data_IF_799031776996
#
_entry.id   IF_799031776996
#
_cell.length_a   1.000
_cell.length_b   1.000
_cell.length_c   1.000
_cell.angle_alpha   90.00
_cell.angle_beta   90.00
_cell.angle_gamma   90.00
#
_symmetry.space_group_name_H-M   'P 1'
#
loop_
_entity.id
_entity.type
_entity.pdbx_description
1 polymer ?
#
# COMPACT_ATOMS: atom_id res chain seq x y z
N UNK A 1 -20.83 6.00 15.75
CA UNK A 1 -20.48 6.61 14.78
C UNK A 1 -18.99 6.18 14.39
N UNK A 2 -18.95 4.98 13.39
CA UNK A 2 -17.34 4.93 13.04
C UNK A 2 -16.91 6.26 11.96
N UNK A 3 -15.79 6.33 12.50
CA UNK A 3 -15.10 7.65 11.88
C UNK A 3 -14.74 7.26 10.86
N UNK A 4 -14.32 6.99 9.58
CA UNK A 4 -13.14 6.36 8.51
C UNK A 4 -12.27 7.76 8.80
N UNK A 5 -10.82 6.75 8.49
CA UNK A 5 -9.90 7.35 8.81
C UNK A 5 -9.33 8.51 7.72
N UNK A 6 -10.25 8.71 6.74
CA UNK A 6 -10.19 9.41 5.38
C UNK A 6 -11.33 10.39 5.36
N UNK A 7 -12.64 10.62 6.97
CA UNK A 7 -13.44 11.64 6.71
C UNK A 7 -12.68 13.39 6.21
N UNK A 8 -11.35 13.65 7.16
CA UNK A 8 -11.11 15.16 7.16
C UNK A 8 -10.22 15.02 5.19
N UNK A 9 -9.56 14.23 4.95
CA UNK A 9 -8.62 14.38 4.02
C UNK A 9 -8.74 15.37 3.08
N UNK A 10 -10.01 16.05 2.72
CA UNK A 10 -10.35 16.75 1.48
C UNK A 10 -10.62 18.48 2.17
N UNK A 11 -9.96 18.17 3.46
CA UNK A 11 -10.13 19.39 4.00
C UNK A 11 -7.96 19.79 4.04
N UNK A 12 -7.62 18.39 5.20
CA UNK A 12 -5.97 18.33 5.25
C UNK A 12 -5.33 18.07 4.39
N UNK A 13 -5.52 16.96 4.18
CA UNK A 13 -4.92 16.12 2.73
C UNK A 13 -4.75 14.39 3.80
N UNK A 14 -4.22 13.49 2.95
CA UNK A 14 -3.94 12.27 3.46
C UNK A 14 -3.23 12.38 4.92
N UNK A 15 -2.91 11.58 5.69
CA UNK A 15 -2.21 11.39 6.53
C UNK A 15 -1.48 9.82 6.32
N UNK A 16 -0.43 9.84 6.88
CA UNK A 16 0.50 8.74 6.65
C UNK A 16 -0.38 7.42 6.75
N UNK A 17 -0.83 7.12 8.17
CA UNK A 17 -1.81 6.34 8.01
C UNK A 17 -2.90 5.69 7.30
N UNK A 18 -3.25 6.83 6.51
CA UNK A 18 -4.16 6.54 5.04
C UNK A 18 -3.84 6.11 3.96
N UNK A 19 -3.07 6.66 3.99
CA UNK A 19 -1.67 6.49 2.05
C UNK A 19 -1.47 5.57 2.44
N UNK A 20 -0.75 4.44 3.79
CA UNK A 20 -0.49 3.29 4.31
C UNK A 20 -1.72 1.89 3.52
N UNK A 21 -2.74 2.61 3.96
CA UNK A 21 -3.94 1.95 4.33
C UNK A 21 -4.57 2.06 2.55
N UNK A 22 -4.32 2.83 2.05
CA UNK A 22 -4.25 3.73 0.12
C UNK A 22 -2.91 2.57 -0.27
N UNK A 23 -2.39 2.26 -0.11
CA UNK A 23 -0.55 1.57 -0.46
C UNK A 23 -0.92 0.09 -0.53
N UNK A 24 -1.69 -0.93 0.92
CA UNK A 24 -1.78 -1.78 0.71
C UNK A 24 -3.07 -2.56 0.37
N UNK A 25 -3.87 -1.40 -0.17
CA UNK A 25 -5.10 -1.95 -1.19
C UNK A 25 -4.56 -2.13 -2.28
N UNK A 26 -4.19 -0.92 -2.88
CA UNK A 26 -3.53 -0.57 -4.43
C UNK A 26 -2.49 -1.29 -4.98
N UNK A 27 -1.33 -2.30 -3.27
CA UNK A 27 0.15 -2.67 -4.24
C UNK A 27 0.24 -3.68 -3.11
N UNK A 28 0.86 -4.46 -3.95
CA UNK A 28 0.42 -5.31 -5.52
C UNK A 28 -1.33 -5.59 -5.75
N UNK A 29 -1.91 -5.63 -6.52
CA UNK A 29 -3.15 -5.02 -7.25
C UNK A 29 -3.78 -7.00 -6.86
N UNK A 30 -2.52 -7.92 -7.35
CA UNK A 30 -2.82 -9.38 -7.20
C UNK A 30 -1.18 -10.09 -6.98
N UNK A 31 -1.17 -10.88 -6.09
CA UNK A 31 -0.08 -11.70 -5.88
C UNK A 31 0.33 -12.51 -6.85
N UNK A 32 1.65 -12.23 -6.82
CA UNK A 32 2.42 -13.12 -8.47
C UNK A 32 2.02 -14.56 -8.20
N UNK A 33 1.90 -15.01 -9.21
CA UNK A 33 1.28 -16.72 -9.66
C UNK A 33 2.72 -17.19 -9.90
N UNK A 34 3.71 -17.77 -9.78
CA UNK A 34 4.60 -18.87 -9.88
C UNK A 34 4.94 -19.13 -11.69
N UNK A 35 3.94 -19.12 -12.28
CA UNK A 35 3.88 -19.26 -13.37
C UNK A 35 3.72 -17.94 -14.53
N UNK A 36 3.96 -17.10 -13.94
CA UNK A 36 4.19 -15.57 -14.27
C UNK A 36 5.43 -15.42 -15.22
N UNK A 37 5.62 -15.12 -16.03
CA UNK A 37 7.15 -14.57 -16.32
C UNK A 37 7.98 -13.74 -14.92
N UNK A 38 9.06 -14.01 -15.02
CA UNK A 38 10.07 -13.75 -13.51
C UNK A 38 10.27 -12.01 -13.86
N UNK A 39 9.97 -11.36 -15.01
CA UNK A 39 9.75 -9.73 -14.80
C UNK A 39 8.77 -9.31 -14.12
N UNK A 40 7.19 -10.23 -14.31
CA UNK A 40 6.22 -9.73 -13.56
C UNK A 40 6.15 -9.89 -12.03
N UNK A 41 6.73 -11.20 -11.95
CA UNK A 41 6.92 -11.40 -10.56
C UNK A 41 8.19 -10.34 -9.74
N UNK A 42 9.15 -10.22 -9.96
CA UNK A 42 9.92 -9.09 -9.92
C UNK A 42 9.29 -7.99 -9.30
N UNK A 43 8.76 -7.07 -10.69
CA UNK A 43 7.82 -5.86 -10.52
C UNK A 43 6.92 -6.17 -9.56
N UNK A 44 6.29 -7.07 -8.90
CA UNK A 44 4.88 -7.46 -8.06
C UNK A 44 5.68 -7.45 -6.75
N UNK A 45 6.72 -8.17 -6.59
CA UNK A 45 7.35 -8.48 -5.44
C UNK A 45 8.52 -6.58 -5.10
N UNK A 46 8.71 -5.96 -5.76
CA UNK A 46 9.04 -4.66 -6.05
C UNK A 46 8.15 -3.70 -5.29
N UNK A 47 6.84 -3.68 -5.91
CA UNK A 47 5.69 -2.91 -5.56
C UNK A 47 5.16 -3.47 -3.73
N UNK A 48 5.30 -5.04 -3.28
CA UNK A 48 5.24 -5.21 -2.34
C UNK A 48 6.37 -4.27 -1.10
N UNK A 49 7.87 -4.65 -1.54
CA UNK A 49 8.55 -4.03 -0.93
C UNK A 49 8.75 -2.79 -1.01
N UNK A 50 8.21 -1.85 -1.21
CA UNK A 50 8.34 -0.25 -0.90
C UNK A 50 6.73 -0.40 -0.34
N UNK A 51 5.62 -0.82 -0.25
CA UNK A 51 4.57 -0.88 0.80
C UNK A 51 5.19 -1.00 2.50
N UNK A 52 5.69 -2.16 2.47
CA UNK A 52 6.51 -2.92 3.75
C UNK A 52 7.36 -1.59 4.34
N UNK A 53 7.73 -1.15 3.32
CA UNK A 53 9.12 0.30 4.09
C UNK A 53 8.39 1.06 4.26
N UNK A 54 7.31 1.41 4.24
CA UNK A 54 6.33 2.57 3.97
C UNK A 54 5.69 2.09 5.35
N UNK A 55 5.27 1.03 5.50
CA UNK A 55 4.55 0.44 6.82
C UNK A 55 5.79 1.18 8.30
N UNK A 56 6.64 0.24 7.92
CA UNK A 56 7.90 0.19 9.15
C UNK A 56 8.06 1.51 9.31
N UNK A 57 7.88 2.51 8.11
CA UNK A 57 8.34 3.93 8.64
C UNK A 57 7.58 4.90 9.51
N UNK A 58 6.02 4.16 8.76
CA UNK A 58 5.31 4.44 9.95
C UNK A 58 4.85 4.09 10.92
N UNK A 59 4.83 2.80 11.59
CA UNK A 59 5.16 2.52 12.82
C UNK A 59 6.26 2.09 13.55
N UNK A 60 7.64 3.02 13.55
CA UNK A 60 8.49 3.67 13.86
C UNK A 60 8.24 4.94 14.60
#
# INVERSE_FOLDING_TARGET
>A
MSTYPNTLEPLIGPTPPSLLLEMEDKFPPINPHPKEDLASIMYKAGQRSVVEWYRNRVEE
#
